data_IF_224740284199
#
_entry.id   IF_224740284199
#
_cell.length_a   1.000
_cell.length_b   1.000
_cell.length_c   1.000
_cell.angle_alpha   90.00
_cell.angle_beta   90.00
_cell.angle_gamma   90.00
#
_symmetry.space_group_name_H-M   'P 1'
#
loop_
_entity.id
_entity.type
_entity.pdbx_description
1 polymer ?
#
# COMPACT_ATOMS: atom_id res chain seq x y z
N UNK A 1 5.38 21.27 -44.78
CA UNK A 1 4.73 20.24 -44.23
C UNK A 1 5.66 19.63 -43.40
N UNK A 2 6.15 19.95 -42.78
CA UNK A 2 7.29 19.49 -41.57
C UNK A 2 7.36 19.77 -39.80
N UNK A 3 5.88 20.54 -39.81
CA UNK A 3 5.79 20.71 -38.04
C UNK A 3 4.77 19.85 -37.39
N UNK A 4 4.02 18.87 -37.86
CA UNK A 4 2.74 17.66 -37.40
C UNK A 4 3.74 16.68 -37.25
N UNK A 5 5.06 16.29 -36.59
CA UNK A 5 5.02 15.16 -36.26
C UNK A 5 5.51 15.34 -35.12
N UNK A 6 6.18 16.25 -34.15
CA UNK A 6 6.71 16.69 -32.65
C UNK A 6 5.61 16.24 -31.76
N UNK A 7 4.56 16.49 -31.98
CA UNK A 7 3.45 16.60 -30.54
C UNK A 7 2.69 14.97 -30.10
N UNK A 8 3.35 13.94 -30.97
CA UNK A 8 2.47 12.60 -30.69
C UNK A 8 3.69 11.94 -29.63
N UNK A 9 4.95 12.02 -29.28
CA UNK A 9 5.56 11.48 -28.14
C UNK A 9 5.89 11.95 -26.90
N UNK A 10 4.99 13.03 -26.47
CA UNK A 10 5.14 13.67 -25.28
C UNK A 10 3.57 12.61 -24.20
N UNK A 11 2.97 12.23 -24.80
CA UNK A 11 1.68 11.71 -24.21
C UNK A 11 2.12 10.29 -23.66
N UNK A 12 2.77 9.54 -23.48
CA UNK A 12 3.03 8.04 -23.61
C UNK A 12 3.91 7.56 -22.22
N UNK A 13 4.72 8.91 -21.82
CA UNK A 13 5.71 8.69 -20.93
C UNK A 13 4.47 9.06 -18.85
N UNK A 14 3.63 8.78 -18.78
CA UNK A 14 2.74 9.13 -17.64
C UNK A 14 2.59 7.70 -17.62
N UNK A 15 2.15 6.86 -18.14
CA UNK A 15 1.46 5.36 -17.23
C UNK A 15 2.72 4.25 -16.41
N UNK A 16 3.82 4.76 -16.80
CA UNK A 16 5.00 3.93 -15.96
C UNK A 16 5.24 4.43 -14.72
N UNK A 17 4.91 5.67 -14.17
CA UNK A 17 5.41 5.99 -13.02
C UNK A 17 4.37 5.82 -11.53
N UNK A 18 3.44 4.96 -12.27
CA UNK A 18 2.43 4.85 -10.54
C UNK A 18 2.94 3.86 -10.26
N UNK A 19 3.46 2.65 -10.69
CA UNK A 19 3.89 1.59 -9.71
C UNK A 19 5.43 2.03 -9.24
N UNK A 20 5.98 2.99 -9.67
CA UNK A 20 7.30 3.44 -8.74
C UNK A 20 6.81 4.09 -7.52
N UNK A 21 6.26 5.00 -7.51
CA UNK A 21 5.83 5.73 -6.11
C UNK A 21 5.92 5.24 -4.88
N UNK A 22 5.62 4.05 -4.60
CA UNK A 22 5.82 2.96 -3.13
C UNK A 22 7.17 2.38 -2.87
N UNK A 23 8.21 2.23 -3.89
CA UNK A 23 9.47 2.53 -3.70
C UNK A 23 10.53 3.37 -3.80
N UNK A 24 9.74 4.65 -3.70
CA UNK A 24 10.72 6.18 -3.70
C UNK A 24 10.37 6.53 -2.06
N UNK A 25 9.30 5.75 -1.11
CA UNK A 25 9.29 5.91 -0.04
C UNK A 25 10.53 5.77 1.24
N UNK A 26 11.38 4.84 0.90
CA UNK A 26 12.69 4.36 1.62
C UNK A 26 13.84 4.69 0.84
N UNK A 27 13.81 5.40 -0.50
CA UNK A 27 14.98 5.64 -1.16
C UNK A 27 15.89 7.04 -0.82
N UNK A 28 14.79 7.74 0.23
CA UNK A 28 15.53 9.14 0.61
C UNK A 28 16.14 8.58 1.95
N UNK A 29 16.52 7.79 2.47
CA UNK A 29 17.31 7.51 3.00
C UNK A 29 18.70 6.61 2.98
N UNK A 30 19.93 7.36 3.82
CA UNK A 30 21.10 6.79 3.65
C UNK A 30 21.18 5.34 4.06
N UNK A 31 22.61 4.59 3.33
CA UNK A 31 22.53 3.43 4.17
C UNK A 31 22.43 2.96 5.82
N UNK A 32 22.81 4.43 6.47
CA UNK A 32 23.36 4.35 7.68
C UNK A 32 22.12 4.82 8.33
N UNK A 33 21.46 5.94 7.85
CA UNK A 33 19.96 5.87 8.45
C UNK A 33 19.56 5.00 8.55
N UNK A 34 19.01 4.14 7.56
CA UNK A 34 18.47 3.00 7.66
C UNK A 34 18.75 2.02 8.50
N UNK A 35 19.94 1.57 9.25
CA UNK A 35 20.60 1.00 9.77
C UNK A 35 20.08 1.54 11.02
N UNK A 36 19.98 2.72 11.76
CA UNK A 36 19.86 3.01 12.60
C UNK A 36 18.14 3.33 12.85
N UNK A 37 17.44 3.40 11.66
CA UNK A 37 15.83 3.24 11.98
C UNK A 37 15.81 1.56 12.37
N UNK A 38 16.42 0.48 11.79
CA UNK A 38 16.03 -0.64 12.08
C UNK A 38 16.53 -0.95 13.49
N UNK A 39 17.53 -0.44 13.89
CA UNK A 39 17.59 -0.34 15.77
C UNK A 39 16.92 -0.02 16.75
N UNK A 40 15.93 1.06 16.15
CA UNK A 40 14.98 2.22 16.92
C UNK A 40 14.42 0.94 18.08
N UNK A 41 14.48 0.94 19.58
CA UNK A 41 13.94 0.52 20.36
C UNK A 41 12.94 1.40 21.56
N UNK A 42 13.96 3.03 21.84
CA UNK A 42 12.89 3.38 23.01
C UNK A 42 13.01 4.57 22.18
N UNK A 43 11.49 5.52 22.48
CA UNK A 43 10.94 6.25 21.66
C UNK A 43 10.48 7.33 23.17
N UNK A 44 10.77 8.34 22.69
CA UNK A 44 10.04 9.44 23.09
C UNK A 44 9.04 10.20 22.79
N UNK A 45 8.12 10.69 23.43
CA UNK A 45 6.58 11.23 22.11
C UNK A 45 6.70 12.76 23.21
N UNK A 46 6.52 13.54 22.41
CA UNK A 46 6.24 15.23 22.23
C UNK A 46 5.07 15.52 22.02
N UNK A 47 4.00 15.93 22.75
CA UNK A 47 2.76 16.37 21.79
C UNK A 47 2.15 17.85 22.22
N UNK A 48 1.54 19.05 21.29
CA UNK A 48 1.65 19.65 21.45
C UNK A 48 -0.56 19.52 21.26
N UNK A 49 -1.04 20.02 21.79
CA UNK A 49 -2.49 20.01 21.59
C UNK A 49 -2.93 22.07 21.20
N UNK A 50 -3.40 22.13 20.18
CA UNK A 50 -4.03 23.89 20.38
C UNK A 50 -5.68 23.59 19.63
N UNK A 51 -6.23 25.05 20.31
CA UNK A 51 -7.97 25.13 20.93
C UNK A 51 -7.69 26.81 20.30
N UNK A 52 -8.52 26.87 19.80
CA UNK A 52 -9.14 28.46 19.31
C UNK A 52 -8.55 29.52 20.74
N UNK A 53 -9.02 28.62 22.26
CA UNK A 53 -8.14 29.59 22.95
C UNK A 53 -6.99 29.39 23.72
N UNK A 54 -6.05 29.05 22.46
CA UNK A 54 -4.69 28.46 22.79
C UNK A 54 -4.27 27.25 23.11
N UNK A 55 -3.32 26.89 23.95
CA UNK A 55 -2.63 25.74 24.10
C UNK A 55 -3.15 25.13 25.34
N UNK A 56 -3.73 23.54 25.29
CA UNK A 56 -4.27 22.80 26.35
C UNK A 56 -3.46 21.37 26.88
N UNK A 57 -3.89 20.87 27.80
CA UNK A 57 -3.25 20.25 27.90
C UNK A 57 -2.88 18.88 27.28
N UNK A 58 -1.95 18.41 26.79
CA UNK A 58 -1.88 16.86 25.65
C UNK A 58 -1.23 15.51 26.15
N UNK A 59 -1.13 15.51 27.30
CA UNK A 59 -0.66 14.59 28.32
C UNK A 59 -1.46 13.29 28.54
N UNK A 60 -3.21 13.80 27.61
CA UNK A 60 -4.13 12.71 27.50
C UNK A 60 -3.53 11.85 26.02
N UNK A 61 -2.89 12.67 24.71
CA UNK A 61 -2.76 12.62 24.11
C UNK A 61 -1.33 11.70 24.03
N UNK A 62 -0.42 11.96 24.48
CA UNK A 62 1.11 11.71 24.96
C UNK A 62 0.84 9.90 25.57
N UNK A 63 -0.38 10.06 26.47
CA UNK A 63 -0.29 8.60 26.87
C UNK A 63 -1.33 7.56 25.99
N UNK A 64 -1.74 8.21 25.29
CA UNK A 64 -3.02 7.14 24.16
C UNK A 64 -1.97 6.87 23.22
N UNK A 65 -0.98 7.52 22.81
CA UNK A 65 0.43 7.31 21.38
C UNK A 65 1.45 6.15 22.35
N UNK A 66 2.27 6.70 23.68
CA UNK A 66 2.65 5.94 24.21
C UNK A 66 2.52 4.52 24.36
N UNK A 67 0.49 4.24 25.12
CA UNK A 67 0.65 3.07 24.91
C UNK A 67 0.05 2.39 23.63
N UNK A 68 -0.08 3.41 22.40
CA UNK A 68 -0.01 2.42 21.20
C UNK A 68 0.98 1.76 20.71
N UNK A 69 2.23 2.88 20.71
CA UNK A 69 3.55 2.48 20.05
C UNK A 69 4.01 1.28 21.02
N UNK A 70 3.32 1.14 22.53
CA UNK A 70 3.56 -0.14 22.99
C UNK A 70 3.67 -1.59 23.17
N UNK A 71 2.24 -1.79 22.30
CA UNK A 71 1.72 -2.34 21.60
C UNK A 71 2.54 -3.39 20.61
N UNK A 72 3.49 -2.39 19.85
CA UNK A 72 4.82 -3.36 18.84
C UNK A 72 6.31 -3.39 20.01
N UNK A 73 5.87 -3.26 21.17
CA UNK A 73 7.09 -3.69 21.80
C UNK A 73 7.86 -2.76 21.67
N UNK A 74 7.92 -1.47 21.78
CA UNK A 74 8.84 -0.01 21.80
C UNK A 74 8.90 -0.04 23.31
N UNK A 75 10.09 0.42 23.77
CA UNK A 75 10.20 1.23 24.90
C UNK A 75 9.72 2.86 24.87
N UNK A 76 8.70 3.12 25.70
CA UNK A 76 8.01 4.88 25.78
C UNK A 76 9.16 5.61 26.70
N UNK A 77 9.87 6.46 26.59
CA UNK A 77 10.83 7.07 27.66
C UNK A 77 9.92 8.28 27.91
N UNK A 78 9.82 9.06 28.95
CA UNK A 78 8.66 10.13 29.33
C UNK A 78 9.91 11.28 29.59
N UNK A 79 10.88 11.03 30.37
CA UNK A 79 11.85 11.73 30.68
C UNK A 79 12.75 12.18 29.38
N UNK A 80 12.89 13.63 29.48
CA UNK A 80 13.56 14.35 28.17
C UNK A 80 14.80 14.10 28.37
N UNK A 81 15.94 13.52 29.62
CA UNK A 81 16.98 13.59 29.91
C UNK A 81 17.75 12.22 29.93
N UNK A 82 16.63 11.06 29.48
CA UNK A 82 16.89 9.76 29.51
C UNK A 82 17.11 9.39 27.95
N UNK A 83 18.38 8.85 27.18
CA UNK A 83 18.75 8.37 26.23
C UNK A 83 16.97 7.53 25.98
N UNK A 84 17.20 8.43 24.55
CA UNK A 84 16.26 7.43 23.17
C UNK A 84 16.74 7.89 21.97
N UNK A 85 16.23 6.95 21.25
CA UNK A 85 16.45 6.77 19.87
C UNK A 85 15.90 7.42 18.37
N UNK A 86 14.64 7.38 18.84
CA UNK A 86 13.65 8.32 18.37
C UNK A 86 12.69 9.40 19.30
N UNK A 87 12.38 10.60 18.39
CA UNK A 87 11.00 11.53 19.36
C UNK A 87 10.14 11.50 18.51
N UNK A 88 8.95 10.90 18.31
CA UNK A 88 7.77 11.26 18.02
C UNK A 88 7.43 12.84 18.47
N UNK A 89 6.70 13.15 17.21
CA UNK A 89 6.34 14.23 17.29
C UNK A 89 4.67 14.32 16.86
N UNK A 90 4.14 15.04 17.96
CA UNK A 90 2.31 15.07 17.39
C UNK A 90 1.84 16.43 17.65
N UNK A 91 1.07 17.40 16.30
CA UNK A 91 0.78 18.40 16.91
C UNK A 91 -1.02 18.15 16.48
N UNK A 92 -1.78 18.44 17.30
CA UNK A 92 -3.48 18.00 17.06
C UNK A 92 -3.68 19.90 17.13
N UNK A 93 -4.22 19.91 16.26
CA UNK A 93 -5.22 21.44 16.12
C UNK A 93 -6.48 20.90 15.84
N UNK A 94 -7.29 22.22 16.75
CA UNK A 94 -9.09 22.12 15.97
C UNK A 94 -9.17 22.52 15.06
N UNK A 95 -8.12 23.25 14.57
CA UNK A 95 -8.41 24.04 13.29
C UNK A 95 -7.19 24.33 12.30
N UNK A 96 -6.81 23.02 11.52
CA UNK A 96 -5.56 22.74 10.76
C UNK A 96 -6.23 22.79 9.08
N UNK A 97 -5.69 23.76 8.85
CA UNK A 97 -6.06 24.35 7.45
C UNK A 97 -4.89 22.62 6.75
N UNK A 98 -5.77 22.28 5.61
CA UNK A 98 -5.35 21.58 5.05
C UNK A 98 -5.82 21.42 3.39
N UNK A 99 -5.07 21.81 2.71
CA UNK A 99 -5.46 21.41 0.79
C UNK A 99 -5.05 19.87 0.00
N UNK A 100 -6.06 19.28 -0.26
CA UNK A 100 -6.09 17.91 -0.88
C UNK A 100 -7.23 17.67 -1.89
N UNK A 101 -7.09 16.24 -2.29
CA UNK A 101 -8.10 15.66 -3.16
C UNK A 101 -8.72 14.89 -2.50
N UNK A 102 -10.05 15.07 -2.16
CA UNK A 102 -10.70 13.56 -1.36
C UNK A 102 -11.28 12.80 -2.52
N UNK A 103 -10.80 12.06 -3.22
CA UNK A 103 -11.65 11.11 -3.77
C UNK A 103 -12.52 10.01 -2.47
N UNK A 104 -13.52 10.02 -2.63
CA UNK A 104 -14.29 8.94 -1.45
C UNK A 104 -14.04 7.58 -1.96
N UNK A 105 -12.75 6.98 -1.45
CA UNK A 105 -12.75 5.33 -1.44
C UNK A 105 -10.73 5.15 -1.41
N UNK A 106 -9.96 6.81 -1.05
CA UNK A 106 -8.64 6.32 -1.03
C UNK A 106 -7.83 6.19 -2.02
N UNK A 107 -7.97 6.60 -3.47
CA UNK A 107 -7.16 6.71 -4.79
C UNK A 107 -7.07 8.24 -4.64
N UNK A 108 -5.68 8.72 -4.14
CA UNK A 108 -5.44 10.00 -4.26
C UNK A 108 -4.94 10.71 -5.52
N UNK A 109 -5.02 9.97 -6.78
CA UNK A 109 -4.11 9.75 -7.74
C UNK A 109 -4.49 10.32 -8.92
N UNK A 110 -6.42 10.47 -9.09
CA UNK A 110 -7.02 10.93 -9.90
C UNK A 110 -6.78 12.63 -10.37
N UNK A 111 -5.97 12.53 -11.78
CA UNK A 111 -5.65 14.02 -11.93
C UNK A 111 -6.40 14.55 -12.18
N UNK A 112 -7.75 14.65 -12.06
CA UNK A 112 -8.72 15.94 -12.09
C UNK A 112 -10.03 15.75 -10.63
N UNK A 113 -9.50 15.55 -9.92
CA UNK A 113 -10.46 14.96 -8.65
C UNK A 113 -10.34 16.66 -7.91
N UNK A 114 -11.16 17.25 -7.44
CA UNK A 114 -11.83 18.47 -7.22
C UNK A 114 -10.65 18.58 -6.29
N UNK A 115 -9.60 19.66 -5.95
CA UNK A 115 -9.19 20.12 -4.54
C UNK A 115 -10.20 20.81 -3.99
N UNK A 116 -9.80 20.42 -2.58
CA UNK A 116 -10.62 20.98 -1.44
C UNK A 116 -10.08 20.78 -0.22
N UNK A 117 -9.95 22.50 0.01
CA UNK A 117 -9.79 23.01 1.34
C UNK A 117 -10.62 22.90 2.41
N UNK A 118 -9.43 21.49 3.64
CA UNK A 118 -10.55 21.18 4.96
C UNK A 118 -9.80 22.72 6.03
N UNK A 119 -10.46 22.74 6.88
CA UNK A 119 -10.04 23.75 8.31
C UNK A 119 -10.72 23.12 9.51
N UNK A 120 -9.92 22.00 9.52
CA UNK A 120 -11.14 20.91 10.66
C UNK A 120 -10.41 20.19 11.69
N UNK A 121 -10.40 19.57 12.63
CA UNK A 121 -9.82 19.23 13.64
C UNK A 121 -8.65 17.86 12.83
N UNK A 122 -7.37 17.95 13.61
CA UNK A 122 -6.34 17.17 12.62
C UNK A 122 -5.20 17.17 13.44
N UNK A 123 -4.67 16.00 13.84
CA UNK A 123 -3.10 15.68 13.97
C UNK A 123 -2.02 15.20 13.32
N UNK A 124 -0.64 16.16 13.06
CA UNK A 124 -0.05 15.59 12.19
C UNK A 124 1.09 15.35 13.46
N UNK A 125 1.55 14.06 12.50
CA UNK A 125 2.54 13.02 13.16
C UNK A 125 3.95 13.15 12.46
N UNK A 126 4.62 13.27 12.67
CA UNK A 126 6.41 13.15 12.53
C UNK A 126 7.19 12.44 13.54
N UNK A 127 8.47 12.62 12.79
CA UNK A 127 9.72 12.04 14.02
C UNK A 127 10.92 12.53 14.27
N UNK A 128 11.52 12.53 14.92
CA UNK A 128 12.89 13.00 14.97
C UNK A 128 14.20 11.73 15.15
N UNK A 129 15.21 11.35 14.12
CA UNK A 129 15.64 10.31 14.29
C UNK A 129 17.38 11.12 14.63
N UNK A 130 17.75 10.84 15.66
CA UNK A 130 19.27 11.57 16.03
C UNK A 130 18.89 13.28 16.13
N UNK A 131 18.19 13.80 16.53
CA UNK A 131 17.57 15.62 16.57
C UNK A 131 16.61 15.83 15.32
N UNK A 132 17.41 15.10 13.99
CA UNK A 132 16.91 15.50 12.69
C UNK A 132 15.33 15.03 12.27
N UNK A 133 14.77 16.16 11.98
CA UNK A 133 13.70 15.41 11.30
C UNK A 133 13.54 15.02 10.13
N UNK A 134 12.94 13.64 9.81
CA UNK A 134 12.84 13.01 8.62
C UNK A 134 11.54 13.52 7.85
N UNK A 135 11.56 13.46 6.45
CA UNK A 135 10.41 13.81 5.59
C UNK A 135 9.07 13.03 5.75
N UNK A 136 9.29 11.69 6.76
CA UNK A 136 8.18 10.87 7.01
C UNK A 136 7.25 12.01 8.15
N UNK A 137 5.72 11.94 7.46
CA UNK A 137 4.72 12.67 7.76
C UNK A 137 3.57 12.20 8.01
N UNK A 138 2.57 12.04 8.48
CA UNK A 138 1.36 11.70 8.70
C UNK A 138 0.14 11.93 9.68
N UNK A 139 -1.11 12.19 8.56
CA UNK A 139 -2.20 13.14 9.05
C UNK A 139 -3.32 12.25 9.74
N UNK A 140 -3.95 12.25 11.10
CA UNK A 140 -5.31 11.88 11.64
C UNK A 140 -6.62 12.74 11.70
N UNK A 141 -7.52 12.59 10.84
CA UNK A 141 -8.66 13.62 10.97
C UNK A 141 -9.49 13.45 11.60
N UNK A 142 -10.32 14.17 11.85
CA UNK A 142 -12.03 13.72 12.31
C UNK A 142 -12.84 13.62 11.02
N UNK A 143 -13.95 13.71 11.58
CA UNK A 143 -15.06 13.32 10.01
C UNK A 143 -15.75 14.81 10.26
N UNK A 144 -15.03 16.00 10.48
CA UNK A 144 -15.54 17.58 10.56
C UNK A 144 -14.10 18.39 9.66
N UNK A 145 -15.07 18.30 9.20
CA UNK A 145 -14.34 19.50 7.36
C UNK A 145 -13.86 20.57 8.11
N UNK A 146 -14.69 21.55 9.08
CA UNK A 146 -14.90 22.70 9.49
C UNK A 146 -15.04 22.82 11.38
N UNK A 147 -14.40 24.06 12.02
CA UNK A 147 -14.59 24.21 13.11
C UNK A 147 -16.20 24.55 13.34
N UNK A 148 -16.83 24.81 12.64
CA UNK A 148 -18.58 24.65 12.74
C UNK A 148 -19.44 24.01 12.66
N UNK A 149 -18.88 22.69 11.83
CA UNK A 149 -19.33 21.39 12.18
C UNK A 149 -19.46 21.05 13.57
N UNK A 150 -18.20 21.29 14.14
CA UNK A 150 -17.64 20.87 15.95
C UNK A 150 -18.46 21.44 16.74
N UNK A 151 -18.35 23.09 16.28
CA UNK A 151 -19.12 24.02 17.13
C UNK A 151 -20.93 23.22 17.14
N UNK A 152 -21.51 22.79 16.38
CA UNK A 152 -22.73 22.35 16.21
C UNK A 152 -22.92 21.15 17.11
N UNK A 153 -21.75 20.22 16.64
CA UNK A 153 -21.67 18.96 17.23
C UNK A 153 -21.54 18.65 18.61
N UNK A 154 -20.62 19.35 19.16
CA UNK A 154 -20.36 19.94 20.47
C UNK A 154 -21.42 20.38 21.58
N UNK A 155 -22.94 20.94 20.49
CA UNK A 155 -24.09 21.56 21.10
C UNK A 155 -23.38 23.15 22.05
N UNK A 156 -23.82 22.42 23.63
CA UNK A 156 -23.60 23.54 24.87
C UNK A 156 -22.30 22.71 25.32
N UNK A 157 -21.48 22.31 25.04
CA UNK A 157 -20.42 22.39 25.60
C UNK A 157 -18.77 23.30 24.78
N UNK A 158 -17.52 22.80 25.13
CA UNK A 158 -16.36 23.63 24.63
C UNK A 158 -16.27 22.93 23.63
N UNK A 159 -16.09 23.70 22.32
CA UNK A 159 -15.67 22.70 20.85
C UNK A 159 -14.15 22.49 20.77
N UNK A 160 -13.94 23.29 21.50
CA UNK A 160 -12.30 22.70 21.52
C UNK A 160 -11.89 21.42 22.30
N UNK A 161 -12.76 21.36 23.71
CA UNK A 161 -12.55 20.11 24.04
C UNK A 161 -13.36 18.50 23.57
N UNK A 162 -14.57 19.24 23.17
CA UNK A 162 -14.91 18.02 22.04
C UNK A 162 -14.15 17.61 20.70
N UNK A 163 -13.12 18.31 20.10
CA UNK A 163 -12.39 18.28 19.32
C UNK A 163 -11.45 17.36 19.57
N UNK A 164 -10.80 17.84 20.33
CA UNK A 164 -9.63 17.16 20.83
C UNK A 164 -9.97 15.45 21.86
N UNK A 165 -11.34 15.14 22.26
CA UNK A 165 -11.92 14.18 22.32
C UNK A 165 -12.07 13.47 20.84
N UNK A 166 -12.38 13.61 19.64
CA UNK A 166 -12.17 13.42 18.86
C UNK A 166 -11.09 13.19 18.02
N UNK A 167 -10.48 13.70 18.44
CA UNK A 167 -8.63 13.56 17.65
C UNK A 167 -8.56 12.71 18.36
N UNK A 168 -8.39 12.39 19.49
CA UNK A 168 -8.17 11.21 20.82
C UNK A 168 -8.58 9.76 19.88
N UNK A 169 -9.96 9.68 19.25
CA UNK A 169 -10.73 8.84 19.29
C UNK A 169 -10.14 8.47 17.60
N UNK A 170 -10.07 10.08 17.03
CA UNK A 170 -9.26 9.00 15.50
C UNK A 170 -8.40 8.83 15.62
N UNK A 171 -7.13 8.85 16.68
CA UNK A 171 -5.85 8.48 16.87
C UNK A 171 -5.68 6.75 17.49
N UNK A 172 -6.98 6.94 18.08
CA UNK A 172 -6.98 5.17 19.06
C UNK A 172 -7.14 4.36 17.78
N UNK A 173 -7.86 4.64 16.61
CA UNK A 173 -8.25 3.54 15.35
C UNK A 173 -7.20 3.69 14.84
N UNK A 174 -6.13 4.53 14.63
CA UNK A 174 -5.76 4.69 13.03
C UNK A 174 -4.54 3.63 13.85
N UNK A 175 -3.99 3.30 12.34
CA UNK A 175 -2.97 2.67 12.57
C UNK A 175 -1.62 2.30 12.32
N UNK A 176 -1.39 4.15 13.11
CA UNK A 176 -0.05 4.43 12.59
C UNK A 176 1.57 3.67 13.57
N UNK A 177 1.11 3.43 14.64
CA UNK A 177 2.10 2.59 14.80
C UNK A 177 2.90 1.08 14.14
N UNK A 178 1.70 0.22 13.62
CA UNK A 178 2.07 -0.50 11.90
C UNK A 178 3.13 0.25 11.22
N UNK A 179 2.39 1.88 10.52
CA UNK A 179 3.07 2.83 9.56
C UNK A 179 4.40 2.80 10.30
N UNK A 180 4.43 3.35 11.75
CA UNK A 180 5.98 3.36 12.07
C UNK A 180 7.05 2.43 12.01
N UNK A 181 6.42 1.13 12.62
CA UNK A 181 7.62 -0.28 12.12
C UNK A 181 7.82 -0.39 10.99
N UNK A 182 6.96 -0.59 10.04
CA UNK A 182 7.13 -0.09 8.05
C UNK A 182 8.48 0.34 7.75
N UNK A 183 7.96 2.25 7.96
CA UNK A 183 8.80 2.92 8.18
C UNK A 183 10.10 2.68 8.42
N UNK A 184 10.54 2.38 9.89
CA UNK A 184 11.27 1.90 10.54
C UNK A 184 12.20 0.64 9.97
N UNK A 185 11.57 -0.14 9.39
CA UNK A 185 12.33 -1.24 8.83
C UNK A 185 12.59 -2.44 9.61
N UNK A 186 11.24 -2.44 10.67
CA UNK A 186 10.99 -3.76 11.90
C UNK A 186 10.08 -4.49 11.03
N UNK A 187 9.90 -5.54 10.39
CA UNK A 187 9.09 -6.46 9.82
C UNK A 187 8.67 -7.30 11.01
N UNK A 188 9.81 -7.23 11.98
CA UNK A 188 9.51 -8.91 13.32
C UNK A 188 8.66 -8.42 14.38
N UNK A 189 8.41 -6.97 14.35
CA UNK A 189 7.31 -6.23 15.23
C UNK A 189 6.08 -6.41 14.60
N UNK A 190 5.96 -6.54 13.22
CA UNK A 190 4.65 -6.69 12.61
C UNK A 190 4.26 -8.44 12.80
N UNK A 191 5.18 -8.88 12.67
CA UNK A 191 5.29 -10.39 12.95
C UNK A 191 4.68 -10.79 13.75
N UNK A 192 5.30 -10.41 14.82
CA UNK A 192 5.03 -10.66 16.42
C UNK A 192 3.72 -10.51 16.49
N UNK A 193 3.04 -9.02 15.82
CA UNK A 193 1.76 -8.43 16.47
C UNK A 193 0.67 -9.53 15.38
N UNK A 194 0.97 -9.98 14.31
CA UNK A 194 0.49 -10.98 12.97
C UNK A 194 0.12 -12.35 13.84
N UNK A 195 1.13 -12.94 15.13
CA UNK A 195 1.13 -13.92 15.65
C UNK A 195 -0.03 -13.96 16.86
N UNK A 196 -0.25 -12.89 17.26
CA UNK A 196 -1.18 -12.78 18.37
C UNK A 196 -2.37 -13.03 18.04
N UNK A 197 -3.49 -13.93 18.56
CA UNK A 197 -4.32 -14.48 18.42
C UNK A 197 -5.24 -13.36 18.97
N UNK A 198 -5.55 -12.19 19.20
CA UNK A 198 -6.16 -11.69 20.38
C UNK A 198 -6.34 -10.37 19.02
N UNK A 199 -5.37 -10.32 17.74
CA UNK A 199 -5.03 -9.25 17.00
C UNK A 199 -6.35 -9.33 15.87
N UNK A 200 -7.47 -7.88 15.92
CA UNK A 200 -8.38 -8.13 14.68
C UNK A 200 -8.01 -8.17 13.26
N UNK A 201 -9.06 -8.93 13.08
CA UNK A 201 -8.89 -9.27 11.50
C UNK A 201 -8.26 -8.04 10.33
N UNK A 202 -8.80 -6.73 10.10
CA UNK A 202 -8.37 -5.36 10.01
C UNK A 202 -7.42 -5.17 9.73
N UNK A 203 -6.92 -5.17 11.23
CA UNK A 203 -5.46 -4.99 11.83
C UNK A 203 -4.76 -6.28 10.63
N UNK A 204 -5.13 -7.42 10.98
CA UNK A 204 -4.27 -8.31 10.43
C UNK A 204 -4.27 -8.47 8.61
N UNK A 205 -4.95 -7.82 8.25
CA UNK A 205 -5.24 -7.41 6.83
C UNK A 205 -3.58 -6.41 6.40
N UNK A 206 -4.09 -5.62 7.60
CA UNK A 206 -2.78 -4.16 6.94
C UNK A 206 -1.66 -4.97 7.61
N UNK A 207 -1.26 -5.61 8.72
CA UNK A 207 -0.14 -5.75 8.56
C UNK A 207 0.25 -6.73 7.42
N UNK A 208 -0.34 -7.65 6.89
CA UNK A 208 0.36 -8.57 5.76
C UNK A 208 0.66 -7.53 4.30
N UNK A 209 -0.40 -6.42 4.25
CA UNK A 209 -0.07 -5.58 3.54
C UNK A 209 1.76 -4.85 3.53
N UNK A 210 1.67 -4.54 4.53
CA UNK A 210 2.70 -3.58 5.01
C UNK A 210 4.28 -4.42 5.02
N UNK A 211 3.95 -5.62 5.16
CA UNK A 211 4.99 -6.77 4.99
C UNK A 211 5.15 -6.61 3.66
N UNK A 212 4.29 -7.02 2.53
CA UNK A 212 4.59 -6.89 1.13
C UNK A 212 4.79 -5.62 0.67
N UNK A 213 4.78 -4.43 0.87
CA UNK A 213 4.93 -2.78 1.07
C UNK A 213 6.46 -2.92 0.99
N UNK A 214 6.79 -3.45 2.38
CA UNK A 214 8.54 -3.48 2.70
C UNK A 214 8.90 -4.70 2.17
N UNK A 215 8.94 -5.95 1.36
CA UNK A 215 9.74 -6.55 0.67
C UNK A 215 9.94 -7.82 2.21
N UNK A 216 9.46 -7.94 2.76
CA UNK A 216 9.96 -8.46 4.01
C UNK A 216 9.76 -10.06 3.90
N UNK A 217 11.31 -10.17 3.04
CA UNK A 217 10.75 -11.67 2.74
C UNK A 217 10.72 -12.98 3.83
N UNK A 218 11.52 -12.90 4.92
CA UNK A 218 10.80 -13.33 5.81
C UNK A 218 9.70 -13.24 6.56
N UNK A 219 8.41 -12.55 6.31
CA UNK A 219 7.28 -12.94 6.37
C UNK A 219 6.60 -13.83 5.35
N UNK A 220 7.41 -14.80 4.78
CA UNK A 220 7.04 -15.69 3.76
C UNK A 220 6.29 -16.75 4.31
N UNK A 221 6.84 -17.16 5.33
CA UNK A 221 6.03 -18.82 6.25
C UNK A 221 5.03 -18.02 6.98
N UNK A 222 5.07 -17.44 7.69
CA UNK A 222 3.48 -16.69 8.01
C UNK A 222 2.50 -16.32 6.83
N UNK A 223 3.17 -15.80 6.09
CA UNK A 223 1.82 -15.27 4.71
C UNK A 223 1.66 -16.64 3.97
N UNK A 224 2.12 -17.79 3.72
CA UNK A 224 1.62 -19.07 3.57
C UNK A 224 0.71 -19.69 4.35
N UNK A 225 1.21 -19.29 5.97
CA UNK A 225 -0.49 -19.56 7.29
C UNK A 225 -1.46 -19.14 6.93
N UNK A 226 -1.21 -17.80 6.93
CA UNK A 226 -2.34 -17.09 6.44
C UNK A 226 -3.31 -17.42 5.01
N UNK A 227 -2.43 -17.89 4.18
CA UNK A 227 -3.39 -19.09 3.16
C UNK A 227 -4.60 -19.88 3.88
N UNK A 228 -4.38 -20.39 4.67
CA UNK A 228 -5.73 -21.30 5.61
C UNK A 228 -6.47 -20.38 5.75
N UNK A 229 -6.21 -19.15 6.07
CA UNK A 229 -7.49 -18.19 6.34
C UNK A 229 -8.14 -17.88 5.27
N UNK A 230 -9.13 -18.07 4.81
CA UNK A 230 -10.50 -17.89 3.50
C UNK A 230 -10.37 -16.24 3.41
N UNK A 231 -10.34 -15.58 4.62
CA UNK A 231 -10.31 -14.05 4.55
C UNK A 231 -9.25 -12.95 4.47
N UNK A 232 -7.52 -13.86 4.55
CA UNK A 232 -6.56 -13.30 4.89
C UNK A 232 -5.54 -13.75 3.37
N UNK A 233 -6.34 -14.83 2.69
CA UNK A 233 -5.80 -15.68 2.02
C UNK A 233 -5.27 -14.85 0.21
N UNK A 234 -6.30 -14.15 0.03
CA UNK A 234 -6.32 -13.25 -1.37
C UNK A 234 -5.17 -12.02 -0.49
N UNK A 235 -5.10 -11.38 0.56
CA UNK A 235 -4.33 -10.48 1.21
C UNK A 235 -2.80 -10.86 1.08
N UNK A 236 -2.61 -12.00 1.60
CA UNK A 236 -1.06 -12.75 1.61
C UNK A 236 -0.63 -13.11 0.42
N UNK A 237 -1.57 -13.44 -0.83
CA UNK A 237 -1.02 -13.95 -2.32
C UNK A 237 -0.44 -12.26 -2.93
N UNK A 238 -1.37 -11.78 -2.71
CA UNK A 238 -0.99 -10.08 -2.57
C UNK A 238 0.45 -9.55 -2.67
N UNK A 239 0.82 -9.76 -1.12
CA UNK A 239 1.69 -9.81 0.13
C UNK A 239 2.92 -10.05 -0.74
N UNK A 240 3.16 -11.86 -1.00
CA UNK A 240 3.89 -12.34 -1.97
C UNK A 240 4.48 -12.22 -2.90
N UNK A 241 3.49 -11.11 -4.21
CA UNK A 241 3.82 -10.92 -5.31
C UNK A 241 4.51 -9.58 -5.26
N UNK A 242 4.61 -8.82 -4.06
CA UNK A 242 5.90 -8.21 -3.68
C UNK A 242 7.45 -8.24 -3.19
N UNK A 243 7.17 -9.78 -2.66
CA UNK A 243 8.37 -10.53 -1.93
C UNK A 243 9.58 -10.86 -3.01
N UNK A 244 10.65 -11.20 -2.65
CA UNK A 244 11.22 -12.37 -3.48
C UNK A 244 10.83 -13.07 -4.25
N UNK A 245 12.44 -13.85 -5.04
CA UNK A 245 12.14 -15.20 -5.49
C UNK A 245 11.82 -16.12 -4.85
N UNK A 246 11.60 -16.25 -3.84
CA UNK A 246 11.14 -17.49 -3.24
C UNK A 246 9.23 -17.31 -2.63
N UNK A 247 8.94 -16.52 -3.24
CA UNK A 247 7.54 -16.48 -3.50
C UNK A 247 6.96 -17.25 -4.69
N UNK A 248 7.62 -17.03 -5.90
CA UNK A 248 7.46 -17.70 -6.97
C UNK A 248 6.93 -18.96 -7.04
N UNK A 249 7.61 -20.25 -6.25
CA UNK A 249 7.20 -21.59 -6.22
C UNK A 249 5.55 -21.55 -5.73
N UNK A 250 5.54 -21.20 -4.71
CA UNK A 250 4.22 -20.98 -3.75
C UNK A 250 3.28 -20.54 -4.45
N UNK A 251 3.24 -19.45 -5.16
CA UNK A 251 2.70 -18.50 -6.33
C UNK A 251 2.32 -19.43 -7.47
N UNK A 252 2.86 -20.10 -8.05
CA UNK A 252 2.75 -21.04 -9.28
C UNK A 252 1.93 -21.94 -8.64
N UNK A 253 2.17 -22.88 -7.60
CA UNK A 253 1.22 -24.10 -7.01
C UNK A 253 -0.17 -23.23 -7.03
N UNK A 254 -0.46 -22.20 -6.54
CA UNK A 254 -1.90 -21.60 -5.92
C UNK A 254 -2.64 -21.19 -7.14
N UNK A 255 -1.39 -20.69 -7.95
CA UNK A 255 -2.56 -20.36 -9.17
C UNK A 255 -2.70 -21.79 -10.05
N UNK A 256 -2.07 -23.19 -10.12
CA UNK A 256 -2.15 -23.98 -10.76
C UNK A 256 -3.12 -25.23 -10.12
N UNK A 257 -2.98 -25.10 -8.68
CA UNK A 257 -4.16 -26.26 -7.59
C UNK A 257 -5.44 -25.49 -7.13
N UNK A 258 -5.34 -24.13 -6.84
CA UNK A 258 -6.22 -23.82 -5.94
C UNK A 258 -7.49 -24.43 -6.44
N UNK A 259 -8.70 -24.62 -5.71
CA UNK A 259 -9.72 -24.78 -5.93
C UNK A 259 -10.67 -23.33 -6.16
N UNK A 260 -10.17 -22.20 -5.72
CA UNK A 260 -10.82 -21.02 -5.49
C UNK A 260 -10.16 -20.28 -7.07
N UNK A 261 -11.01 -20.33 -7.83
CA UNK A 261 -10.77 -19.03 -9.04
C UNK A 261 -10.25 -17.56 -8.71
N UNK A 262 -10.96 -16.99 -7.85
CA UNK A 262 -9.93 -15.95 -7.09
C UNK A 262 -8.69 -15.81 -6.81
N UNK A 263 -8.03 -16.97 -6.16
CA UNK A 263 -7.08 -17.36 -5.63
C UNK A 263 -5.93 -17.50 -6.89
N UNK A 264 -6.59 -18.44 -7.99
CA UNK A 264 -5.87 -18.50 -8.98
C UNK A 264 -5.23 -17.19 -9.77
N UNK A 265 -6.30 -16.34 -10.01
CA UNK A 265 -6.24 -14.96 -10.35
C UNK A 265 -5.33 -14.30 -9.86
N UNK A 266 -5.54 -14.59 -8.23
CA UNK A 266 -4.53 -13.48 -7.81
C UNK A 266 -3.25 -14.03 -7.34
N UNK A 267 -3.05 -14.96 -7.86
CA UNK A 267 -1.62 -15.41 -7.82
C UNK A 267 -0.71 -15.51 -9.24
N UNK A 268 -1.88 -15.84 -10.17
CA UNK A 268 -1.21 -15.07 -11.40
C UNK A 268 -0.93 -13.60 -11.38
N UNK A 269 -1.52 -13.16 -10.68
CA UNK A 269 -1.53 -11.13 -10.72
C UNK A 269 0.11 -10.73 -9.96
N UNK A 270 0.17 -11.69 -8.53
CA UNK A 270 1.19 -11.78 -7.97
C UNK A 270 2.57 -12.18 -8.70
N UNK A 271 2.48 -13.08 -9.53
CA UNK A 271 3.54 -13.92 -10.59
C UNK A 271 3.85 -12.82 -11.35
N UNK A 272 2.98 -11.76 -12.16
CA UNK A 272 3.53 -11.08 -12.62
C UNK A 272 3.92 -9.08 -12.01
N UNK A 273 3.19 -9.56 -10.80
CA UNK A 273 4.17 -8.22 -10.47
C UNK A 273 5.42 -8.53 -10.09
N UNK A 274 5.81 -9.70 -9.21
CA UNK A 274 6.71 -9.83 -9.10
C UNK A 274 8.13 -10.05 -9.95
N UNK A 275 7.81 -10.43 -11.59
CA UNK A 275 8.23 -10.69 -12.32
C UNK A 275 8.60 -9.31 -13.05
N UNK A 276 8.00 -8.31 -13.16
CA UNK A 276 7.79 -7.10 -13.68
C UNK A 276 8.86 -6.49 -12.61
N UNK A 277 8.59 -6.20 -11.25
CA UNK A 277 9.14 -5.91 -10.12
C UNK A 277 10.91 -5.74 -10.21
N UNK A 278 10.97 -7.66 -10.48
CA UNK A 278 12.60 -8.16 -10.24
C UNK A 278 13.36 -8.39 -11.52
N UNK A 279 12.64 -8.29 -13.17
CA UNK A 279 12.77 -8.44 -14.28
C UNK A 279 13.36 -9.80 -14.21
N UNK A 280 12.03 -10.75 -13.18
CA UNK A 280 12.32 -12.19 -13.16
C UNK A 280 11.90 -13.07 -14.32
N UNK A 281 12.24 -13.41 -15.34
CA UNK A 281 11.58 -13.95 -16.83
C UNK A 281 11.24 -15.46 -16.44
N UNK A 282 11.67 -16.29 -15.73
CA UNK A 282 11.68 -17.70 -14.56
C UNK A 282 9.66 -17.90 -14.46
N UNK A 283 9.17 -16.73 -14.32
CA UNK A 283 7.89 -16.79 -14.10
C UNK A 283 6.75 -16.86 -15.74
N UNK A 284 7.92 -16.84 -16.51
CA UNK A 284 7.04 -16.50 -17.79
C UNK A 284 6.71 -18.05 -17.87
N UNK A 285 7.56 -19.10 -18.33
CA UNK A 285 6.98 -20.12 -18.57
C UNK A 285 5.70 -20.91 -17.61
N UNK A 286 5.50 -20.39 -16.64
CA UNK A 286 4.23 -21.28 -16.01
C UNK A 286 3.22 -20.40 -16.44
N UNK A 287 3.41 -19.35 -16.53
CA UNK A 287 2.03 -18.18 -16.99
C UNK A 287 1.46 -18.60 -18.18
N UNK A 288 2.55 -18.71 -19.60
CA UNK A 288 2.32 -19.52 -20.40
C UNK A 288 1.53 -21.25 -20.39
N UNK A 289 2.31 -21.45 -19.60
CA UNK A 289 1.51 -23.20 -19.30
C UNK A 289 0.03 -23.01 -18.86
N UNK A 290 -0.15 -21.81 -18.28
CA UNK A 290 -2.02 -21.24 -17.79
C UNK A 290 -2.90 -20.97 -18.79
N UNK A 291 -1.86 -20.29 -19.16
CA UNK A 291 -2.47 -19.22 -20.98
C UNK A 291 -3.14 -20.05 -22.00
N UNK A 292 -2.20 -21.22 -22.08
CA UNK A 292 -2.93 -22.75 -22.99
C UNK A 292 -3.45 -23.63 -22.65
N UNK A 293 -3.56 -23.60 -21.25
CA UNK A 293 -5.02 -24.37 -20.58
C UNK A 293 -5.94 -24.05 -20.65
N UNK A 294 -6.88 -24.89 -21.38
CA UNK A 294 -8.14 -24.25 -22.24
C UNK A 294 -8.89 -24.84 -20.52
N UNK A 295 -8.83 -25.38 -19.72
CA UNK A 295 -9.81 -25.13 -18.69
C UNK A 295 -9.62 -24.07 -17.88
N UNK A 296 -8.80 -23.34 -17.79
CA UNK A 296 -8.42 -22.23 -17.41
C UNK A 296 -9.91 -20.99 -17.46
N UNK A 297 -10.15 -20.57 -16.23
CA UNK A 297 -11.21 -19.72 -16.22
C UNK A 297 -10.65 -18.47 -17.14
N UNK A 298 -11.55 -17.56 -17.32
CA UNK A 298 -11.49 -16.40 -18.17
C UNK A 298 -10.83 -15.29 -17.11
N UNK A 299 -11.28 -15.11 -16.10
CA UNK A 299 -10.70 -14.44 -15.09
C UNK A 299 -9.06 -14.40 -14.79
N UNK A 300 -8.93 -15.65 -14.54
CA UNK A 300 -7.01 -16.12 -14.51
C UNK A 300 -6.71 -15.58 -15.76
N UNK A 301 -7.21 -16.47 -16.94
CA UNK A 301 -6.51 -15.36 -17.99
C UNK A 301 -6.03 -14.40 -18.50
N UNK A 302 -7.35 -13.51 -18.19
CA UNK A 302 -7.00 -11.95 -18.04
C UNK A 302 -5.75 -11.65 -16.40
N UNK A 303 -5.97 -11.98 -15.92
CA UNK A 303 -4.75 -12.03 -14.78
C UNK A 303 -3.29 -12.43 -15.73
N UNK A 304 -3.66 -13.38 -16.10
CA UNK A 304 -2.26 -14.23 -16.43
C UNK A 304 -1.72 -13.19 -17.94
N UNK A 305 -2.54 -12.81 -18.74
CA UNK A 305 -2.31 -11.88 -20.06
C UNK A 305 -1.97 -10.49 -19.30
N UNK A 306 -2.41 -10.08 -18.48
CA UNK A 306 -1.57 -8.83 -17.80
C UNK A 306 -0.45 -9.12 -17.73
N UNK A 307 -0.19 -10.20 -16.83
CA UNK A 307 0.94 -10.98 -15.90
C UNK A 307 2.40 -10.42 -17.00
N UNK A 308 2.01 -11.60 -18.56
CA UNK A 308 2.80 -11.27 -19.10
C UNK A 308 3.43 -10.36 -19.96
N UNK A 309 2.22 -9.26 -20.24
CA UNK A 309 2.37 -8.08 -20.62
C UNK A 309 3.83 -7.22 -19.90
N UNK A 310 3.29 -7.40 -18.34
CA UNK A 310 4.17 -6.79 -17.33
C UNK A 310 5.68 -7.19 -17.62
N UNK A 311 5.73 -8.57 -18.08
CA UNK A 311 7.48 -8.86 -18.41
C UNK A 311 7.30 -9.41 -19.58
N UNK A 312 7.32 -8.22 -20.12
CA UNK A 312 7.80 -8.36 -21.56
C UNK A 312 9.28 -9.61 -22.33
N UNK A 313 7.92 -10.68 -22.85
CA UNK A 313 9.16 -11.87 -23.58
C UNK A 313 8.21 -12.24 -24.84
N UNK A 314 9.71 -12.29 -26.40
CA UNK A 314 9.22 -12.58 -27.44
C UNK A 314 8.04 -14.25 -27.11
N UNK A 315 8.55 -15.00 -26.03
CA UNK A 315 8.22 -16.26 -26.18
C UNK A 315 6.49 -16.18 -25.56
N UNK A 316 5.88 -15.08 -25.24
CA UNK A 316 4.75 -15.04 -24.98
C UNK A 316 3.68 -14.45 -26.41
N UNK A 317 4.41 -13.75 -27.35
CA UNK A 317 4.09 -13.10 -28.55
C UNK A 317 2.69 -14.43 -28.80
N UNK A 318 3.51 -15.26 -29.91
CA UNK A 318 2.64 -15.90 -30.41
C UNK A 318 1.39 -16.83 -29.49
N UNK A 319 1.94 -17.20 -28.62
CA UNK A 319 0.48 -17.58 -27.38
C UNK A 319 -0.75 -17.00 -27.20
N UNK A 320 -0.15 -15.13 -27.04
CA UNK A 320 -1.09 -14.51 -26.75
C UNK A 320 -1.99 -13.95 -27.99
N UNK A 321 -1.03 -13.53 -29.71
CA UNK A 321 -1.96 -13.89 -30.62
C UNK A 321 -3.22 -15.15 -31.00
N UNK A 322 -2.06 -16.20 -30.37
CA UNK A 322 -3.27 -17.72 -31.13
C UNK A 322 -4.35 -17.46 -30.00
N UNK A 323 -4.51 -17.04 -28.57
CA UNK A 323 -5.50 -16.69 -27.52
C UNK A 323 -6.13 -15.87 -28.62
N UNK A 324 -6.35 -14.35 -28.92
CA UNK A 324 -6.55 -12.94 -29.32
C UNK A 324 -7.57 -13.78 -30.70
N UNK A 325 -6.87 -14.51 -31.78
CA UNK A 325 -7.65 -14.81 -32.69
C UNK A 325 -8.84 -15.97 -32.14
N UNK A 326 -8.36 -16.82 -31.19
CA UNK A 326 -9.60 -17.48 -30.42
C UNK A 326 -10.92 -16.71 -29.57
N UNK A 327 -10.24 -15.69 -29.18
CA UNK A 327 -11.19 -14.50 -28.41
C UNK A 327 -12.26 -13.84 -29.58
N UNK A 328 -11.52 -13.42 -30.42
CA UNK A 328 -12.06 -12.62 -31.86
C UNK A 328 -13.25 -13.70 -32.38
N UNK A 329 -13.28 -14.71 -32.32
CA UNK A 329 -14.56 -16.08 -32.73
C UNK A 329 -15.66 -16.07 -32.38
N UNK A 330 -15.34 -15.91 -30.67
CA UNK A 330 -16.46 -15.91 -30.11
C UNK A 330 -17.50 -14.96 -30.39
N UNK A 331 -17.27 -13.15 -30.64
CA UNK A 331 -18.11 -12.15 -30.55
C UNK A 331 -19.02 -12.06 -29.86
N UNK A 332 -19.27 -11.59 -28.41
CA UNK A 332 -20.06 -11.82 -27.73
C UNK A 332 -19.68 -10.43 -26.77
N UNK A 333 -20.37 -9.22 -27.44
CA UNK A 333 -20.62 -7.52 -26.98
C UNK A 333 -21.09 -7.66 -25.65
N UNK A 334 -22.00 -8.48 -25.06
CA UNK A 334 -22.54 -8.27 -24.27
C UNK A 334 -21.62 -9.11 -23.12
N UNK A 335 -21.05 -9.78 -23.23
CA UNK A 335 -19.88 -10.30 -22.24
C UNK A 335 -18.50 -9.38 -21.38
N UNK A 336 -18.87 -8.81 -20.64
CA UNK A 336 -17.89 -7.68 -20.16
C UNK A 336 -16.89 -8.48 -19.81
N UNK A 337 -16.96 -10.32 -19.19
CA UNK A 337 -15.52 -10.71 -18.79
C UNK A 337 -14.95 -10.88 -20.17
N UNK A 338 -15.59 -11.42 -21.12
CA UNK A 338 -14.74 -11.39 -22.39
C UNK A 338 -13.96 -10.11 -23.04
N UNK A 339 -14.87 -9.04 -22.67
CA UNK A 339 -14.18 -7.68 -23.24
C UNK A 339 -12.37 -7.48 -22.35
N UNK A 340 -12.55 -7.36 -21.33
CA UNK A 340 -11.64 -7.38 -20.13
C UNK A 340 -10.67 -8.44 -20.83
N UNK A 341 -10.57 -9.85 -21.25
CA UNK A 341 -9.79 -10.57 -21.51
C UNK A 341 -9.60 -10.07 -22.76
N UNK A 342 -9.95 -9.85 -23.85
CA UNK A 342 -9.21 -9.68 -24.79
C UNK A 342 -8.97 -8.09 -25.01
N UNK A 343 -9.03 -7.35 -24.10
CA UNK A 343 -8.18 -6.15 -23.66
C UNK A 343 -6.62 -6.36 -23.11
N UNK A 344 -7.03 -7.52 -22.06
CA UNK A 344 -4.94 -7.75 -21.58
C UNK A 344 -4.55 -8.13 -22.51
N UNK A 345 -4.91 -9.18 -22.95
CA UNK A 345 -4.55 -9.82 -24.40
C UNK A 345 -3.96 -8.93 -25.33
N UNK A 346 -4.61 -7.62 -26.38
CA UNK A 346 -4.37 -7.13 -26.27
C UNK A 346 -2.91 -5.92 -26.22
N UNK A 347 -3.38 -5.72 -25.01
CA UNK A 347 -2.17 -4.88 -24.30
C UNK A 347 -0.99 -5.80 -24.08
N UNK A 348 -0.85 -7.14 -23.52
CA UNK A 348 -0.10 -8.03 -23.24
C UNK A 348 1.00 -8.34 -24.70
N UNK A 349 0.12 -8.31 -25.68
CA UNK A 349 0.90 -8.15 -27.14
C UNK A 349 1.52 -7.08 -27.64
N UNK A 350 0.77 -6.03 -27.46
CA UNK A 350 1.20 -4.93 -27.55
C UNK A 350 2.80 -4.44 -26.94
N UNK A 351 3.00 -5.18 -25.58
CA UNK A 351 4.23 -4.85 -24.42
C UNK A 351 5.33 -5.84 -25.27
N UNK A 352 4.40 -7.06 -25.60
CA UNK A 352 6.08 -7.76 -25.88
C UNK A 352 6.57 -7.60 -27.46
N UNK A 353 5.75 -7.24 -28.40
CA UNK A 353 6.31 -6.57 -29.80
C UNK A 353 7.10 -5.29 -29.66
N UNK A 354 6.31 -4.36 -28.89
CA UNK A 354 7.03 -3.22 -28.75
C UNK A 354 8.05 -3.41 -28.47
N UNK A 355 9.00 -4.41 -27.07
CA UNK A 355 10.14 -5.09 -26.41
C UNK A 355 11.31 -5.41 -27.63
N UNK A 356 10.36 -6.34 -28.32
CA UNK A 356 11.13 -7.25 -29.21
C UNK A 356 11.95 -6.38 -30.27
N UNK A 357 11.08 -4.88 -30.28
CA UNK A 357 11.39 -4.51 -31.73
C UNK A 357 12.88 -3.74 -31.00
N UNK A 358 12.94 -3.06 -29.40
CA UNK A 358 13.86 -2.46 -29.13
C UNK A 358 15.16 -3.32 -27.98
N UNK A 359 14.62 -4.63 -28.18
CA UNK A 359 15.82 -5.68 -27.69
C UNK A 359 16.78 -6.06 -28.45
#
# INVERSE_FOLDING_TARGET
MRVARLLATLAFTGIALSASLSWAYRDHFTPEQKMLLGKIQTVRIEAIALVDKGVVDAAPIVELVARRIGELGYTVVREASKPHDAVVKIKCEQRKTWEGTTAAGGDADLPDAPSRLWKGPACQMTYLLGGIKVKWQKEVRTEFENAEQVAQSAKTGDPGAYAMGKLRDALETYEFPLLLAAEWGQPERLLKLLDRSDTPQPRRLKIITLLGEMQADEALPKLREALKNRDLAKQAIGAMGSLGKEGIPLLVDIMNTSLQIELQAAAAKGLGQLGGLHGDASVVLPLLAKLQDAKTDWSVLTEVAWALGKIPDKRSIQPLQDLDKKLQAMRDPENVSLKKLIEAVFWAIKQCDTWDQYS
#
